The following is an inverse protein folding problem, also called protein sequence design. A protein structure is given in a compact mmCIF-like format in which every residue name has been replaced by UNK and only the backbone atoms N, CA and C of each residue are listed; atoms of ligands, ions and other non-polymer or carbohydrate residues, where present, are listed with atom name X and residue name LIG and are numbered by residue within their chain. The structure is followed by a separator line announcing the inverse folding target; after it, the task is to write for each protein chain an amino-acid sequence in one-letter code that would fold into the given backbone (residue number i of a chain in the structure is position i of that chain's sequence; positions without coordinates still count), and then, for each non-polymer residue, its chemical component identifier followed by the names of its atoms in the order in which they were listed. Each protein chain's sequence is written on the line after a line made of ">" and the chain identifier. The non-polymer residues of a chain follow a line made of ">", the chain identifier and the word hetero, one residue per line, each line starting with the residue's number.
data_IF_694085125419
#
_entry.id   IF_694085125419
#
_cell.length_a   1.000
_cell.length_b   1.000
_cell.length_c   1.000
_cell.angle_alpha   90.00
_cell.angle_beta   90.00
_cell.angle_gamma   90.00
#
_symmetry.space_group_name_H-M   'P 1'
#
loop_
_entity.id
_entity.type
_entity.pdbx_description
1 polymer ?
#
# COMPACT_ATOMS: atom_id res chain seq x y z
N UNK A 1 15.00 -12.22 13.62
CA UNK A 1 14.17 -12.64 12.62
C UNK A 1 15.13 -13.80 11.42
N UNK A 2 15.33 -14.78 11.09
CA UNK A 2 15.61 -15.42 9.60
C UNK A 2 15.11 -14.75 8.63
N UNK A 3 15.85 -15.21 7.27
CA UNK A 3 15.60 -14.82 5.76
C UNK A 3 14.00 -15.26 5.64
N UNK A 4 13.29 -16.51 6.33
CA UNK A 4 12.30 -17.32 5.78
C UNK A 4 11.48 -16.99 6.87
N UNK A 5 11.48 -16.06 7.77
CA UNK A 5 10.80 -16.24 9.03
C UNK A 5 10.14 -14.25 8.69
N UNK A 6 11.03 -13.47 7.82
CA UNK A 6 11.05 -12.67 7.00
C UNK A 6 9.91 -12.68 6.05
N UNK A 7 10.12 -13.66 4.52
CA UNK A 7 9.96 -13.67 3.77
C UNK A 7 8.10 -13.89 3.88
N UNK A 8 7.99 -14.45 4.87
CA UNK A 8 6.96 -15.45 5.29
C UNK A 8 5.98 -14.18 6.04
N UNK A 9 6.39 -13.62 6.76
CA UNK A 9 5.83 -12.50 7.70
C UNK A 9 5.22 -11.18 6.28
N UNK A 10 6.01 -11.14 5.53
CA UNK A 10 6.14 -10.22 4.11
C UNK A 10 4.65 -11.04 3.23
N UNK A 11 4.93 -12.10 3.39
CA UNK A 11 3.52 -12.30 2.32
C UNK A 11 2.38 -12.58 2.95
N UNK A 12 2.43 -13.04 3.97
CA UNK A 12 1.39 -13.04 4.68
C UNK A 12 0.32 -11.64 5.04
N UNK A 13 1.42 -10.20 5.41
CA UNK A 13 0.73 -9.14 4.99
C UNK A 13 0.23 -8.35 4.02
N UNK A 14 0.90 -8.93 2.86
CA UNK A 14 0.65 -8.67 1.55
C UNK A 14 -0.54 -9.21 1.23
N UNK A 15 -0.69 -10.30 1.60
CA UNK A 15 -2.16 -11.12 0.66
C UNK A 15 -3.04 -10.56 2.06
N UNK A 16 -2.59 -10.48 3.41
CA UNK A 16 -4.01 -9.68 4.01
C UNK A 16 -4.51 -8.36 3.58
N UNK A 17 -4.36 -7.69 3.36
CA UNK A 17 -4.30 -6.36 2.83
C UNK A 17 -5.38 -6.67 1.72
N UNK A 18 -4.65 -7.75 0.59
CA UNK A 18 -5.79 -7.88 -0.76
C UNK A 18 -7.16 -9.00 -0.11
N UNK A 19 -7.29 -9.30 0.75
CA UNK A 19 -8.00 -9.92 1.51
C UNK A 19 -9.41 -8.80 2.04
N UNK A 20 -8.57 -7.89 2.54
CA UNK A 20 -9.12 -6.48 3.06
C UNK A 20 -10.20 -6.10 2.18
N UNK A 21 -9.65 -6.93 0.43
CA UNK A 21 -10.43 -5.56 -0.88
C UNK A 21 -10.93 -6.21 -1.67
N UNK A 22 -10.96 -7.71 -1.14
CA UNK A 22 -11.43 -8.78 -1.96
C UNK A 22 -13.07 -8.72 -3.12
N UNK A 23 -13.55 -8.10 -1.45
CA UNK A 23 -14.68 -8.10 -2.00
C UNK A 23 -15.67 -6.83 -2.18
N UNK A 24 -14.77 -5.64 -2.66
CA UNK A 24 -15.48 -4.76 -2.62
C UNK A 24 -15.33 -4.24 -4.74
N UNK A 25 -15.65 -2.95 -4.77
CA UNK A 25 -16.14 -2.32 -6.67
C UNK A 25 -15.09 -1.30 -6.64
N UNK A 26 -14.28 -0.98 -7.40
CA UNK A 26 -13.80 -0.12 -8.52
C UNK A 26 -13.57 1.33 -7.34
N UNK A 27 -14.88 1.48 -7.43
CA UNK A 27 -15.93 2.54 -6.75
C UNK A 27 -15.79 2.16 -5.46
N UNK A 28 -16.00 1.63 -4.58
CA UNK A 28 -15.90 2.02 -3.68
C UNK A 28 -14.24 1.62 -2.87
N UNK A 29 -13.26 1.28 -3.47
CA UNK A 29 -11.83 1.15 -3.35
C UNK A 29 -11.34 3.00 -3.50
N UNK A 30 -11.99 3.61 -4.37
CA UNK A 30 -11.74 4.83 -4.54
C UNK A 30 -12.58 5.68 -3.46
N UNK A 31 -13.29 5.08 -2.45
CA UNK A 31 -14.12 6.49 -1.57
C UNK A 31 -13.04 7.45 -0.36
N UNK A 32 -12.97 8.12 -0.31
CA UNK A 32 -12.59 9.32 0.02
C UNK A 32 -13.70 10.03 1.17
N UNK A 33 -13.85 9.59 2.41
CA UNK A 33 -15.16 10.17 3.22
C UNK A 33 -15.06 11.53 3.82
N UNK A 34 -13.37 12.10 3.72
CA UNK A 34 -13.37 13.47 4.37
C UNK A 34 -11.90 13.34 3.97
N UNK A 35 -11.26 14.17 4.44
CA UNK A 35 -9.96 14.92 4.34
C UNK A 35 -8.54 14.28 5.36
N UNK A 36 -9.28 13.47 6.24
CA UNK A 36 -8.01 12.92 6.92
C UNK A 36 -8.06 11.61 6.81
N UNK A 37 -9.58 10.88 5.95
CA UNK A 37 -9.45 9.96 5.60
C UNK A 37 -8.49 9.50 4.48
N UNK A 38 -8.74 8.72 3.67
CA UNK A 38 -7.78 7.93 2.60
C UNK A 38 -8.34 6.75 1.98
N UNK A 39 -8.50 7.13 0.07
CA UNK A 39 -9.08 5.79 -0.57
C UNK A 39 -8.29 4.40 -0.03
N UNK A 40 -8.81 3.89 0.27
CA UNK A 40 -8.37 2.23 0.05
C UNK A 40 -6.98 1.83 -1.14
N UNK A 41 -7.63 2.13 -2.44
CA UNK A 41 -6.62 2.52 -3.80
C UNK A 41 -5.13 3.03 -2.84
N UNK A 42 -5.42 4.05 -2.60
CA UNK A 42 -3.80 4.92 -2.08
C UNK A 42 -3.27 4.43 -1.28
N UNK A 43 -3.91 3.66 0.02
CA UNK A 43 -3.29 2.49 0.98
C UNK A 43 -2.74 1.52 0.49
N UNK A 44 -2.90 0.66 -0.25
CA UNK A 44 -2.71 -0.50 -1.33
C UNK A 44 -1.70 -0.04 -2.11
N UNK A 45 -1.63 1.13 -2.74
CA UNK A 45 -0.05 1.69 -3.41
C UNK A 45 1.11 1.97 -2.55
N UNK A 46 0.25 3.18 -1.32
CA UNK A 46 1.61 3.68 -0.26
C UNK A 46 2.36 2.78 0.45
N UNK A 47 1.79 1.61 0.68
CA UNK A 47 2.18 0.71 1.46
C UNK A 47 3.44 0.07 0.32
N UNK A 48 2.94 -0.13 -0.73
CA UNK A 48 3.69 -0.83 -1.87
C UNK A 48 5.02 0.67 -2.29
N UNK A 49 4.97 1.62 -2.37
CA UNK A 49 5.93 2.55 -2.27
C UNK A 49 6.34 2.87 -1.18
N UNK A 50 6.29 1.92 -0.02
CA UNK A 50 7.27 2.04 1.28
C UNK A 50 8.62 1.05 0.99
N UNK A 51 8.22 -0.18 1.04
CA UNK A 51 8.42 -1.51 0.23
C UNK A 51 9.81 -1.04 -0.72
N UNK A 52 9.16 -0.16 -1.76
CA UNK A 52 10.19 0.38 -2.79
C UNK A 52 11.15 1.21 -2.66
N UNK A 53 10.75 2.37 -1.83
CA UNK A 53 11.56 3.23 -1.85
C UNK A 53 12.23 3.53 -0.25
N UNK A 54 12.07 2.40 0.67
CA UNK A 54 12.59 2.46 2.05
C UNK A 54 13.73 0.75 2.33
N UNK A 55 13.54 0.18 1.03
CA UNK A 55 14.28 -1.36 0.95
C UNK A 55 14.66 -1.18 -0.40
N UNK A 56 13.71 -1.43 -1.52
CA UNK A 56 14.42 -1.59 -2.52
C UNK A 56 15.45 -0.44 -3.10
N UNK A 57 14.84 0.56 -3.28
CA UNK A 57 16.12 1.76 -3.83
C UNK A 57 17.41 1.98 -2.83
N UNK A 58 17.35 1.25 -1.81
CA UNK A 58 18.57 1.85 -0.73
C UNK A 58 19.80 0.48 -1.09
N UNK A 59 19.33 -0.63 -1.78
CA UNK A 59 20.11 -1.98 -1.91
C UNK A 59 21.29 -1.23 -3.43
N UNK A 60 20.56 -0.39 -4.06
CA UNK A 60 21.52 -0.43 -5.48
C UNK A 60 21.24 1.58 -6.14
N UNK A 61 22.20 1.71 -6.02
CA UNK A 61 22.79 3.48 -6.52
C UNK A 61 22.32 3.90 -7.52
N UNK A 62 21.57 2.95 -8.68
CA UNK A 62 21.05 3.52 -10.00
C UNK A 62 19.60 2.39 -9.77
N UNK A 63 18.69 2.34 -9.02
CA UNK A 63 17.47 1.80 -8.56
C UNK A 63 16.66 2.42 -9.87
N UNK A 64 15.97 1.67 -10.33
CA UNK A 64 14.91 1.62 -11.19
C UNK A 64 13.33 1.85 -10.54
N UNK A 65 13.08 2.66 -10.49
CA UNK A 65 11.30 2.82 -9.64
C UNK A 65 10.18 2.22 -10.98
N UNK A 66 9.41 1.48 -10.28
CA UNK A 66 8.27 1.04 -11.25
C UNK A 66 7.58 2.41 -12.03
N UNK A 67 7.66 3.26 -11.27
CA UNK A 67 6.87 4.84 -11.71
C UNK A 67 7.45 6.07 -10.65
N UNK A 68 7.99 6.78 -10.97
CA UNK A 68 9.00 7.73 -10.70
C UNK A 68 7.88 8.85 -10.02
N UNK A 69 6.37 9.03 -10.63
CA UNK A 69 5.58 9.52 -10.05
C UNK A 69 5.08 8.88 -8.95
N UNK A 70 5.48 8.00 -8.75
CA UNK A 70 4.61 6.99 -7.72
C UNK A 70 5.08 7.67 -5.94
N UNK A 71 6.60 8.10 -6.19
CA UNK A 71 6.97 9.35 -5.65
C UNK A 71 6.38 10.03 -5.04
N UNK A 72 5.42 11.13 -5.49
CA UNK A 72 4.97 12.07 -5.29
C UNK A 72 3.55 11.32 -4.59
N UNK A 73 2.96 10.59 -5.64
CA UNK A 73 1.39 10.44 -5.60
C UNK A 73 1.21 9.37 -3.96
N UNK A 74 2.01 8.97 -4.01
CA UNK A 74 2.24 7.86 -2.87
C UNK A 74 2.88 7.95 -1.30
N UNK A 75 3.65 9.04 -1.45
CA UNK A 75 4.29 9.47 -0.59
C UNK A 75 3.19 10.55 0.81
N UNK A 76 3.61 9.82 2.20
CA UNK A 76 2.41 10.67 3.21
C UNK A 76 3.50 11.65 4.05
N UNK A 77 3.92 11.39 5.06
CA UNK A 77 4.31 12.41 5.71
C UNK A 77 6.00 12.51 5.96
N UNK A 78 6.64 11.74 5.43
CA UNK A 78 8.03 11.07 5.66
C UNK A 78 8.36 12.92 4.55
N UNK A 79 8.34 13.39 5.14
CA UNK A 79 9.04 14.94 4.23
C UNK A 79 10.44 14.27 3.63
N UNK A 80 10.96 14.12 4.29
CA UNK A 80 12.83 13.52 4.15
C UNK A 80 12.72 12.90 2.61
N UNK A 81 11.85 12.30 2.42
CA UNK A 81 11.40 11.50 1.33
C UNK A 81 11.71 12.09 -0.50
N UNK A 82 10.80 13.56 0.44
CA UNK A 82 10.40 14.58 -0.71
C UNK A 82 9.12 15.43 -0.96
N UNK A 83 8.86 15.72 -1.70
CA UNK A 83 7.37 16.04 -2.11
C UNK A 83 6.28 15.32 -1.99
N UNK A 84 5.52 15.56 -1.22
CA UNK A 84 4.34 14.81 -1.55
C UNK A 84 2.58 14.95 -2.00
N UNK A 85 1.65 14.30 -2.64
CA UNK A 85 0.55 15.08 -3.19
C UNK A 85 -0.42 15.44 -2.51
N UNK A 86 -1.24 16.30 -2.99
CA UNK A 86 -2.38 16.77 -1.42
C UNK A 86 -3.24 15.68 -1.43
N UNK A 87 -3.23 15.83 0.50
CA UNK A 87 -4.13 14.33 1.32
C UNK A 87 -5.42 14.71 0.96
N UNK A 88 -6.02 15.80 1.22
CA UNK A 88 -7.38 16.03 0.62
C UNK A 88 -7.97 15.85 -0.53
N UNK A 89 -7.02 15.17 -1.72
CA UNK A 89 -7.47 15.27 -2.73
C UNK A 89 -7.50 13.81 -3.47
N UNK A 90 -7.12 12.92 -2.75
CA UNK A 90 -6.66 11.83 -2.55
C UNK A 90 -7.42 10.84 -4.02
N UNK A 91 -8.73 11.09 -3.60
CA UNK A 91 -9.77 10.76 -4.00
C UNK A 91 -9.86 11.15 -5.74
N UNK A 92 -9.26 11.77 -6.23
CA UNK A 92 -9.35 12.64 -7.53
C UNK A 92 -8.26 12.26 -8.50
N UNK A 93 -7.03 10.97 -7.99
CA UNK A 93 -6.26 10.22 -8.56
C UNK A 93 -6.68 9.29 -9.28
N UNK A 94 -7.24 9.27 -10.42
CA UNK A 94 -8.00 8.39 -11.63
C UNK A 94 -6.61 7.20 -12.30
N UNK A 95 -5.65 7.70 -12.20
CA UNK A 95 -4.45 7.39 -12.75
C UNK A 95 -3.52 6.77 -11.60
N UNK A 96 -2.80 6.00 -11.26
CA UNK A 96 -3.27 4.80 -11.84
C UNK A 96 -4.64 4.39 -11.31
N UNK A 97 -5.29 3.51 -12.16
CA UNK A 97 -6.37 2.63 -11.26
C UNK A 97 -6.12 1.58 -10.59
N UNK A 98 -6.84 0.70 -10.12
CA UNK A 98 -7.02 -0.32 -9.10
C UNK A 98 -5.91 -1.48 -9.70
N UNK A 99 -5.95 -2.17 -11.10
CA UNK A 99 -5.29 -3.09 -11.61
C UNK A 99 -3.97 -2.71 -11.71
N UNK A 100 -3.76 -1.26 -11.98
CA UNK A 100 -2.50 -0.92 -12.24
C UNK A 100 -1.83 -0.65 -10.88
N UNK A 101 -2.23 -0.52 -9.90
CA UNK A 101 -1.72 -0.63 -8.40
C UNK A 101 -1.33 -2.03 -8.30
N UNK A 102 -2.38 -3.08 -8.10
CA UNK A 102 -2.11 -4.35 -8.07
C UNK A 102 -1.00 -4.85 -8.88
N UNK A 103 -0.95 -4.51 -10.41
CA UNK A 103 0.57 -4.81 -11.05
C UNK A 103 1.76 -4.36 -10.23
N UNK A 104 1.63 -2.82 -9.57
CA UNK A 104 2.66 -2.27 -9.04
C UNK A 104 3.39 -2.74 -7.64
N UNK A 105 1.75 -3.65 -6.70
CA UNK A 105 2.02 -4.92 -5.91
C UNK A 105 2.76 -5.72 -6.24
N UNK A 106 2.09 -6.38 -6.83
CA UNK A 106 3.02 -8.06 -7.75
C UNK A 106 4.50 -7.94 -8.02
N UNK A 107 4.50 -6.45 -8.92
CA UNK A 107 6.15 -6.50 -9.10
C UNK A 107 7.07 -6.24 -8.16
N UNK A 108 6.74 -5.16 -6.89
CA UNK A 108 7.46 -4.86 -5.76
C UNK A 108 7.58 -6.43 -4.63
N UNK A 109 6.10 -6.65 -4.77
CA UNK A 109 6.04 -8.57 -4.06
C UNK A 109 7.34 -9.13 -4.65
N UNK A 110 7.22 -9.29 -6.13
CA UNK A 110 8.85 -10.62 -6.55
C UNK A 110 10.03 -9.79 -6.51
N UNK A 111 10.04 -8.88 -6.62
CA UNK A 111 11.49 -7.74 -5.76
C UNK A 111 11.97 -7.89 -4.31
N UNK A 112 10.71 -8.14 -3.08
CA UNK A 112 11.02 -8.07 -1.95
C UNK A 112 11.52 -9.46 -1.56
N UNK A 113 10.27 -10.52 -2.53
CA UNK A 113 10.95 -11.94 -2.39
C UNK A 113 12.19 -12.14 -2.75
N UNK A 114 12.87 -11.88 -3.57
CA UNK A 114 14.19 -12.16 -4.52
C UNK A 114 15.20 -11.67 -3.18
N UNK A 115 14.79 -10.47 -3.04
CA UNK A 115 15.57 -10.15 -1.95
C UNK A 115 15.85 -10.78 -0.72
N UNK A 116 14.57 -11.40 -0.16
CA UNK A 116 15.12 -12.15 1.24
C UNK A 116 15.44 -13.45 0.94
N UNK A 117 15.68 -13.63 -0.65
CA UNK A 117 16.52 -15.00 -0.48
C UNK A 117 17.87 -14.93 -1.02
N UNK A 118 18.34 -13.46 -1.00
CA UNK A 118 19.58 -12.59 -1.09
C UNK A 118 20.09 -13.11 0.02
N UNK A 119 21.96 -13.24 0.22
CA UNK A 119 22.64 -12.76 1.48
C UNK A 119 22.70 -11.75 1.69
N UNK A 120 22.66 -10.50 0.95
CA UNK A 120 22.34 -8.96 1.36
C UNK A 120 20.88 -8.37 1.71
N UNK A 121 20.11 -8.53 2.52
CA UNK A 121 19.00 -8.25 2.57
C UNK A 121 18.59 -7.35 3.92
N UNK A 122 18.39 -6.15 3.81
CA UNK A 122 17.91 -5.25 5.13
C UNK A 122 16.90 -5.72 5.59
N UNK A 123 17.03 -7.13 6.17
CA UNK A 123 15.68 -7.82 6.78
C UNK A 123 14.80 -6.87 7.80
N UNK A 124 15.53 -5.85 8.32
CA UNK A 124 14.64 -4.82 9.71
C UNK A 124 13.69 -4.00 8.95
N UNK A 125 14.16 -3.37 7.92
CA UNK A 125 13.27 -2.64 7.58
C UNK A 125 12.25 -3.37 6.57
N UNK A 126 12.43 -4.30 5.97
CA UNK A 126 11.31 -5.38 5.65
C UNK A 126 10.33 -5.56 6.58
N UNK A 127 10.29 -5.88 8.13
CA UNK A 127 9.72 -6.06 9.27
C UNK A 127 9.34 -4.74 9.00
N UNK A 128 10.12 -3.53 9.31
CA UNK A 128 8.91 -2.39 9.76
C UNK A 128 7.84 -1.95 8.66
N UNK A 129 8.08 -2.31 7.26
CA UNK A 129 7.43 -2.08 6.42
C UNK A 129 6.01 -3.08 6.91
N UNK A 130 6.42 -4.45 7.14
CA UNK A 130 4.88 -5.13 7.41
C UNK A 130 4.21 -4.64 8.29
N UNK A 131 4.86 -4.00 10.05
CA UNK A 131 4.23 -3.62 10.77
C UNK A 131 3.01 -2.37 9.85
N UNK A 132 4.30 -1.60 9.40
CA UNK A 132 3.46 -0.05 8.42
C UNK A 132 1.89 -1.12 7.87
N UNK A 133 2.55 -1.49 7.27
CA UNK A 133 0.86 -2.18 6.13
C UNK A 133 0.12 -2.66 7.25
N UNK A 134 0.12 -3.59 8.38
CA UNK A 134 -0.98 -3.77 9.23
C UNK A 134 -1.27 -2.74 9.57
N UNK A 135 -0.77 -1.67 10.36
CA UNK A 135 -1.61 -0.43 10.70
C UNK A 135 -2.44 0.04 9.40
N UNK A 136 -1.40 0.21 8.45
CA UNK A 136 -2.61 0.56 6.85
C UNK A 136 -3.94 -0.02 6.56
N UNK A 137 -3.87 -1.76 6.92
CA UNK A 137 -4.96 -2.17 7.04
C UNK A 137 -6.15 -1.69 8.00
N UNK A 138 -5.67 -1.53 9.29
CA UNK A 138 -6.70 -1.09 10.17
C UNK A 138 -7.53 0.50 9.63
N UNK A 139 -6.49 1.25 9.01
CA UNK A 139 -6.97 2.48 8.80
C UNK A 139 -7.81 2.30 7.36
N UNK A 140 -7.46 1.26 6.39
CA UNK A 140 -8.59 1.18 5.33
C UNK A 140 -9.85 0.39 5.80
N UNK A 141 -9.95 -0.08 6.43
CA UNK A 141 -11.27 -0.83 7.07
C UNK A 141 -12.02 0.33 7.91
N UNK A 142 -11.51 1.68 8.94
CA UNK A 142 -11.67 2.43 9.85
C UNK A 142 -12.32 3.41 8.02
N UNK A 143 -11.36 3.78 7.37
CA UNK A 143 -12.11 4.70 5.74
C UNK A 143 -13.17 4.27 5.15
N UNK A 144 -12.75 2.88 4.93
CA UNK A 144 -14.38 2.39 4.14
C UNK A 144 -15.50 2.43 4.76
N UNK A 145 -15.45 2.00 6.51
CA UNK A 145 -16.83 1.99 6.98
C UNK A 145 -17.34 3.00 7.25
N UNK A 146 -16.09 4.49 7.14
CA UNK A 146 -16.92 5.83 7.40
C UNK A 146 -17.42 5.85 6.06
N UNK A 147 -16.77 5.56 5.19
CA UNK A 147 -17.23 6.09 3.78
C UNK A 147 -18.68 5.37 3.43
N UNK A 148 -18.87 4.09 3.63
CA UNK A 148 -20.05 3.38 3.32
C UNK A 148 -21.34 3.74 4.53
N UNK A 149 -20.71 4.79 5.57
CA UNK A 149 -22.04 4.96 6.27
C UNK A 149 -22.70 6.01 5.26
N UNK A 150 -22.41 6.47 4.88
CA UNK A 150 -22.79 7.77 3.99
C UNK A 150 -23.66 7.59 3.19
N UNK A 151 -23.98 6.23 2.87
CA UNK A 151 -25.01 5.20 1.62
C UNK A 151 -25.96 4.94 2.16
N UNK A 152 -27.37 6.15 1.90
CA UNK A 152 -28.88 5.42 2.37
C UNK A 152 -29.09 3.91 2.20
N UNK A 153 -28.48 3.31 1.07
CA UNK A 153 -28.41 1.81 0.63
C UNK A 153 -27.90 0.59 2.15
N UNK A 154 -27.41 1.25 2.43
CA UNK A 154 -26.93 0.70 3.61
C UNK A 154 -25.89 -0.92 2.92
N UNK A 155 -24.87 -0.20 2.25
CA UNK A 155 -23.97 -1.00 1.97
C UNK A 155 -22.99 -1.96 3.08
N UNK A 156 -23.25 -3.12 2.78
CA UNK A 156 -22.73 -4.33 3.99
C UNK A 156 -20.57 -4.16 2.89
N UNK A 157 -19.71 -3.95 4.45
CA UNK A 157 -18.38 -4.67 3.83
C UNK A 157 -18.32 -5.93 3.55
N UNK A 158 -18.89 -7.05 4.31
CA UNK A 158 -19.23 -8.33 4.06
C UNK A 158 -20.43 -9.01 3.34
N UNK A 159 -20.60 -9.66 2.93
CA UNK A 159 -21.52 -10.30 2.46
C UNK A 159 -22.18 -11.55 3.12
N UNK A 160 -21.35 -11.77 4.42
CA UNK A 160 -21.87 -13.13 4.88
C UNK A 160 -23.22 -13.16 5.72
#
# INVERSE_FOLDING_TARGET
>A
MNNNDIQNLFKKTRNQSIKVVENLSPEDINIQSMEDASPIKWHLAHTTWFFEKFVLSKIKSNYKYFNENYNYLFNSYYFKAGPRYTRSLRNIISRPGIEEVLKYRHTINNRITELCQSSNSNLDMIEVGCHHEMQHQELMLTDLQHGLSFNPSGPKYDQT
#
